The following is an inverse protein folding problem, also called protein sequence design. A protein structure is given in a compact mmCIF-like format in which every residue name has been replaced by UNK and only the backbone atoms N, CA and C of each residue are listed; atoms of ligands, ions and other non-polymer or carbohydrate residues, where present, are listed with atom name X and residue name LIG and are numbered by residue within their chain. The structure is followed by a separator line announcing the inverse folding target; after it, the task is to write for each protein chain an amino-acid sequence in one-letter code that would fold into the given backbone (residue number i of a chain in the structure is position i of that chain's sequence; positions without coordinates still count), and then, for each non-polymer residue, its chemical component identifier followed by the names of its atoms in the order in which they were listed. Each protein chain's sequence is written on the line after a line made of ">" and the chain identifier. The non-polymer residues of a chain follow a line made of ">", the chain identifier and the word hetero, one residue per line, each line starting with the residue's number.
data_IF_764729473759
#
_entry.id   IF_764729473759
#
_cell.length_a   1.000
_cell.length_b   1.000
_cell.length_c   1.000
_cell.angle_alpha   90.00
_cell.angle_beta   90.00
_cell.angle_gamma   90.00
#
_symmetry.space_group_name_H-M   'P 1'
#
loop_
_entity.id
_entity.type
_entity.pdbx_description
1 polymer ?
#
# COMPACT_ATOMS: atom_id res chain seq x y z
N UNK A 1 33.03 22.84 5.69
CA UNK A 1 31.64 22.09 5.59
C UNK A 1 30.42 23.05 4.63
N UNK A 2 30.76 22.82 3.25
CA UNK A 2 29.26 23.09 2.63
C UNK A 2 27.74 22.83 2.60
N UNK A 3 27.34 23.69 3.19
CA UNK A 3 25.64 23.24 3.93
C UNK A 3 25.02 22.87 2.68
N UNK A 4 24.63 21.77 2.43
CA UNK A 4 23.85 21.49 1.10
C UNK A 4 22.58 21.92 1.70
N UNK A 5 21.79 22.78 1.47
CA UNK A 5 20.75 22.91 1.72
C UNK A 5 19.43 21.62 1.48
N UNK A 6 19.06 21.01 2.02
CA UNK A 6 18.51 19.72 1.95
C UNK A 6 17.47 19.96 0.98
N UNK A 7 17.59 19.25 -0.22
CA UNK A 7 16.55 19.66 -1.15
C UNK A 7 14.83 19.20 -0.22
N UNK A 8 13.83 20.40 -0.37
CA UNK A 8 12.70 20.56 -0.03
C UNK A 8 11.38 19.79 -0.76
N UNK A 9 11.94 19.70 -1.90
CA UNK A 9 11.20 18.50 -2.48
C UNK A 9 11.20 17.16 -2.56
N UNK A 10 12.35 16.53 -1.76
CA UNK A 10 12.74 15.04 -1.31
C UNK A 10 12.53 15.06 0.16
N UNK A 11 12.45 16.16 0.86
CA UNK A 11 12.08 16.28 2.02
C UNK A 11 10.50 16.03 2.46
N UNK A 12 9.74 16.67 1.51
CA UNK A 12 8.19 16.39 1.65
C UNK A 12 7.83 15.08 0.68
N UNK A 13 8.11 14.93 0.07
CA UNK A 13 7.97 13.50 -0.72
C UNK A 13 8.47 12.14 0.20
N UNK A 14 9.53 12.55 1.06
CA UNK A 14 9.35 11.94 1.94
C UNK A 14 8.83 11.75 3.15
N UNK A 15 8.12 12.85 3.67
CA UNK A 15 7.37 12.68 4.85
C UNK A 15 5.74 12.05 4.09
N UNK A 16 5.58 12.44 2.47
CA UNK A 16 4.43 11.83 1.94
C UNK A 16 4.62 10.64 2.19
N UNK A 17 5.44 9.88 1.79
CA UNK A 17 5.74 8.34 1.93
C UNK A 17 5.13 7.47 3.55
N UNK A 18 6.17 8.59 4.30
CA UNK A 18 5.92 7.46 5.55
C UNK A 18 4.22 7.87 5.75
N UNK A 19 3.87 9.38 5.71
CA UNK A 19 2.08 9.43 6.27
C UNK A 19 1.32 8.92 5.25
N UNK A 20 1.73 8.95 3.94
CA UNK A 20 0.47 8.45 2.85
C UNK A 20 0.78 6.52 3.00
N UNK A 21 1.92 6.40 3.47
CA UNK A 21 2.09 4.60 3.75
C UNK A 21 1.62 4.32 5.33
N UNK A 22 1.76 4.96 6.26
CA UNK A 22 0.97 4.71 7.32
C UNK A 22 -0.99 4.79 7.18
N UNK A 23 -0.99 5.89 6.63
CA UNK A 23 -2.34 5.82 6.62
C UNK A 23 -2.97 4.71 5.56
N UNK A 24 -2.35 5.24 4.34
CA UNK A 24 -2.27 4.61 3.32
C UNK A 24 -2.46 2.66 3.62
N UNK A 25 -1.90 1.93 4.33
CA UNK A 25 -1.32 0.35 4.57
C UNK A 25 -2.41 0.28 6.22
N UNK A 26 -2.04 1.27 6.94
CA UNK A 26 -3.16 0.52 8.25
C UNK A 26 -4.68 0.99 8.10
N UNK A 27 -5.00 1.64 7.47
CA UNK A 27 -6.64 1.77 7.55
C UNK A 27 -7.35 0.38 6.07
N UNK A 28 -6.62 0.50 5.23
CA UNK A 28 -6.97 -1.09 4.11
C UNK A 28 -6.74 -2.10 5.25
N UNK A 29 -5.40 -2.26 6.00
CA UNK A 29 -5.37 -3.85 7.14
C UNK A 29 -6.02 -3.93 7.83
N UNK A 30 -6.85 -2.47 8.77
CA UNK A 30 -7.98 -2.50 9.56
C UNK A 30 -9.36 -3.03 9.01
N UNK A 31 -9.25 -2.45 7.48
CA UNK A 31 -10.69 -2.80 6.76
C UNK A 31 -10.86 -4.48 6.54
N UNK A 32 -9.68 -4.66 5.84
CA UNK A 32 -9.61 -5.97 5.47
C UNK A 32 -10.05 -6.92 6.49
N UNK A 33 -8.85 -6.93 7.63
CA UNK A 33 -9.06 -7.73 8.75
C UNK A 33 -10.70 -7.55 9.78
N UNK A 34 -11.16 -6.69 9.50
CA UNK A 34 -12.42 -6.39 10.10
C UNK A 34 -13.73 -7.44 9.48
N UNK A 35 -13.45 -7.72 7.97
CA UNK A 35 -14.07 -8.68 7.46
C UNK A 35 -14.20 -10.38 7.66
N UNK A 36 -12.71 -10.34 8.95
CA UNK A 36 -12.89 -12.13 9.49
C UNK A 36 -13.80 -12.05 10.64
N UNK A 37 -14.45 -10.87 11.30
CA UNK A 37 -15.43 -11.48 12.01
C UNK A 37 -16.51 -11.00 11.62
N UNK A 38 -16.89 -11.34 10.29
CA UNK A 38 -18.18 -11.46 9.56
C UNK A 38 -18.37 -13.17 8.96
N UNK A 39 -18.20 -13.77 9.90
CA UNK A 39 -18.20 -15.67 9.46
C UNK A 39 -19.65 -15.90 9.98
N UNK A 40 -20.11 -15.58 11.27
CA UNK A 40 -21.22 -15.51 11.92
C UNK A 40 -22.57 -14.91 10.88
N UNK A 41 -21.96 -13.47 10.41
CA UNK A 41 -23.21 -13.06 9.25
C UNK A 41 -23.35 -13.37 8.33
N UNK A 42 -21.98 -14.18 7.67
CA UNK A 42 -22.38 -14.79 6.43
C UNK A 42 -23.17 -16.20 6.78
N UNK A 43 -22.77 -16.95 7.78
CA UNK A 43 -23.33 -18.16 7.90
C UNK A 43 -25.06 -18.16 8.55
N UNK A 44 -25.63 -16.89 9.06
CA UNK A 44 -26.41 -16.61 9.42
C UNK A 44 -27.68 -16.15 8.22
N UNK A 45 -27.02 -15.45 7.23
CA UNK A 45 -27.73 -14.88 6.08
C UNK A 45 -28.20 -16.50 5.41
N UNK A 46 -28.07 -17.80 5.64
CA UNK A 46 -27.81 -19.15 5.40
C UNK A 46 -28.95 -19.65 6.18
N UNK A 47 -29.49 -19.01 7.34
CA UNK A 47 -30.26 -19.51 8.98
C UNK A 47 -29.63 -20.01 9.05
N UNK A 48 -28.03 -20.70 9.02
CA UNK A 48 -27.75 -21.27 10.86
C UNK A 48 -26.52 -22.35 9.23
N UNK A 49 -25.20 -21.74 10.50
CA UNK A 49 -23.60 -22.90 9.98
C UNK A 49 -24.43 -24.29 9.38
N UNK A 50 -25.23 -25.03 10.03
CA UNK A 50 -25.41 -26.15 9.42
C UNK A 50 -26.08 -26.27 7.58
N UNK A 51 -26.57 -25.13 7.97
CA UNK A 51 -27.28 -24.69 6.16
C UNK A 51 -26.97 -24.24 5.66
N UNK A 52 -25.93 -23.80 6.19
CA UNK A 52 -24.38 -22.66 4.69
C UNK A 52 -23.61 -23.97 4.92
N UNK A 53 -23.29 -25.24 5.48
CA UNK A 53 -22.56 -26.13 5.39
C UNK A 53 -23.29 -27.14 4.27
N UNK A 54 -24.57 -27.55 4.02
CA UNK A 54 -25.36 -28.03 3.26
C UNK A 54 -24.98 -27.38 1.71
N UNK A 55 -25.73 -26.19 2.05
CA UNK A 55 -25.57 -25.22 0.67
C UNK A 55 -23.90 -25.75 -0.29
N UNK A 56 -22.79 -25.25 0.53
CA UNK A 56 -21.38 -25.34 0.38
C UNK A 56 -21.31 -26.68 -0.03
N UNK A 57 -21.78 -27.91 0.34
CA UNK A 57 -21.73 -29.26 -0.35
C UNK A 57 -22.72 -29.48 -1.29
N UNK A 58 -23.85 -28.91 -1.66
CA UNK A 58 -24.34 -28.97 -2.64
C UNK A 58 -24.03 -28.44 -3.63
N UNK A 59 -23.10 -27.17 -3.49
CA UNK A 59 -22.74 -26.37 -5.05
C UNK A 59 -21.22 -27.29 -5.08
N UNK A 60 -20.70 -27.57 -4.59
CA UNK A 60 -19.17 -28.11 -4.96
C UNK A 60 -19.41 -30.00 -4.64
N UNK A 61 -20.43 -30.44 -4.87
CA UNK A 61 -20.79 -31.91 -5.63
C UNK A 61 -20.01 -32.48 -4.48
N UNK A 62 -20.29 -32.37 -2.63
CA UNK A 62 -19.65 -33.19 -1.81
C UNK A 62 -17.99 -32.68 -1.82
N UNK A 63 -17.13 -31.97 -2.49
CA UNK A 63 -16.09 -31.82 -2.04
C UNK A 63 -15.40 -30.66 -0.92
N UNK A 64 -16.14 -29.65 -0.96
CA UNK A 64 -15.62 -29.12 -0.07
C UNK A 64 -16.79 -28.76 1.15
N UNK A 65 -16.17 -28.33 2.21
CA UNK A 65 -17.59 -27.51 3.78
C UNK A 65 -17.35 -26.58 3.81
N UNK A 66 -18.83 -26.00 4.52
CA UNK A 66 -18.92 -24.78 4.61
C UNK A 66 -17.56 -24.63 5.63
N UNK A 67 -17.13 -24.75 6.41
CA UNK A 67 -15.75 -24.67 7.19
C UNK A 67 -14.74 -24.40 6.12
N UNK A 68 -14.80 -25.16 5.38
CA UNK A 68 -13.39 -25.08 4.32
C UNK A 68 -13.14 -23.90 3.57
N UNK A 69 -14.31 -23.57 3.18
CA UNK A 69 -14.53 -22.04 1.87
C UNK A 69 -14.19 -21.18 2.46
N UNK A 70 -14.85 -21.13 3.82
CA UNK A 70 -14.57 -19.64 5.32
C UNK A 70 -13.18 -19.53 5.32
N UNK A 71 -12.26 -20.91 5.79
CA UNK A 71 -11.31 -20.80 5.81
C UNK A 71 -10.29 -20.31 4.97
N UNK A 72 -10.45 -20.99 3.27
CA UNK A 72 -9.90 -20.41 2.22
C UNK A 72 -10.19 -18.69 1.66
N UNK A 73 -11.36 -18.53 1.89
CA UNK A 73 -11.38 -17.13 2.13
C UNK A 73 -11.35 -16.36 3.11
N UNK A 74 -10.79 -16.75 4.18
CA UNK A 74 -9.89 -15.67 5.28
C UNK A 74 -8.87 -15.95 5.03
N UNK A 75 -8.28 -17.15 4.65
CA UNK A 75 -6.72 -16.94 4.19
C UNK A 75 -6.41 -16.02 3.25
N UNK A 76 -7.46 -15.48 2.22
CA UNK A 76 -6.94 -14.77 1.35
C UNK A 76 -7.46 -13.59 1.74
N UNK A 77 -7.88 -13.47 2.73
CA UNK A 77 -8.23 -11.64 3.69
C UNK A 77 -6.97 -11.38 3.81
N UNK A 78 -6.76 -12.10 4.70
CA UNK A 78 -4.77 -12.25 5.71
C UNK A 78 -3.53 -12.04 4.96
N UNK A 79 -3.60 -12.88 3.38
CA UNK A 79 -2.88 -12.65 2.54
C UNK A 79 -3.16 -10.84 1.91
N UNK A 80 -4.00 -10.58 1.87
CA UNK A 80 -4.74 -8.96 1.61
C UNK A 80 -3.87 -8.67 2.53
N UNK A 81 -4.38 -8.61 3.64
CA UNK A 81 -3.40 -7.95 4.67
C UNK A 81 -2.35 -7.70 4.84
N UNK A 82 -1.51 -8.66 4.84
CA UNK A 82 0.04 -9.06 4.41
C UNK A 82 0.55 -8.26 3.42
N UNK A 83 -0.22 -8.22 2.54
CA UNK A 83 0.40 -7.71 1.29
C UNK A 83 0.53 -6.18 1.28
N UNK A 84 -0.78 -5.51 2.05
CA UNK A 84 -0.89 -4.11 2.42
C UNK A 84 0.20 -3.79 3.29
N UNK A 85 0.06 -4.66 4.25
CA UNK A 85 1.54 -4.30 5.43
C UNK A 85 2.81 -4.62 4.43
N UNK A 86 3.68 -5.32 3.69
CA UNK A 86 4.62 -5.05 2.95
C UNK A 86 4.43 -3.87 2.43
N UNK A 87 3.70 -3.58 1.40
CA UNK A 87 3.51 -1.94 0.73
C UNK A 87 3.71 -0.86 1.95
N UNK A 88 3.03 -0.78 3.24
CA UNK A 88 3.27 0.00 4.01
C UNK A 88 4.77 0.15 4.16
N UNK A 89 5.39 -1.15 4.69
CA UNK A 89 6.70 -0.90 5.07
C UNK A 89 7.65 -0.55 4.28
N UNK A 90 7.39 -0.91 2.82
CA UNK A 90 7.86 -0.08 1.80
C UNK A 90 8.04 1.32 1.88
N UNK A 91 6.68 1.75 1.76
CA UNK A 91 6.60 3.60 2.03
C UNK A 91 6.97 4.06 2.85
N UNK A 92 7.44 3.67 3.83
CA UNK A 92 7.66 4.15 5.29
C UNK A 92 9.25 3.91 5.48
N UNK A 93 9.74 2.78 5.12
CA UNK A 93 11.37 2.86 4.50
C UNK A 93 11.97 3.69 3.91
N UNK A 94 11.84 3.73 2.74
CA UNK A 94 11.64 4.79 1.44
C UNK A 94 11.86 6.08 2.09
N UNK A 95 10.58 6.78 3.11
CA UNK A 95 10.60 7.55 3.05
C UNK A 95 11.63 7.66 4.23
N UNK A 96 11.94 7.12 5.41
CA UNK A 96 13.20 7.61 6.35
C UNK A 96 14.15 7.08 5.80
N UNK A 97 14.49 6.48 4.66
CA UNK A 97 15.88 6.03 4.29
C UNK A 97 15.99 7.80 3.14
N UNK A 98 14.40 8.33 2.65
CA UNK A 98 14.33 9.41 1.59
C UNK A 98 15.22 10.81 2.71
N UNK A 99 14.37 11.02 4.05
CA UNK A 99 14.67 12.05 4.44
C UNK A 99 16.19 11.88 5.17
N UNK A 100 17.04 10.89 5.33
CA UNK A 100 18.31 10.48 5.51
C UNK A 100 19.31 10.99 4.70
N UNK A 101 18.69 11.12 3.28
CA UNK A 101 19.73 11.27 1.74
C UNK A 101 19.20 12.64 1.33
N UNK A 102 18.17 13.54 1.88
CA UNK A 102 17.73 14.44 0.84
C UNK A 102 18.57 15.94 0.92
N UNK A 103 19.67 15.86 1.45
CA UNK A 103 20.67 16.51 1.50
C UNK A 103 21.94 16.33 0.81
N UNK A 104 22.05 14.94 0.25
CA UNK A 104 23.51 13.91 -0.10
C UNK A 104 23.40 13.74 -1.85
N UNK A 105 24.26 14.64 -2.81
CA UNK A 105 23.57 14.90 -4.17
C UNK A 105 24.58 13.55 -5.30
N UNK A 106 25.37 12.93 -3.66
CA UNK A 106 25.84 11.27 -4.28
C UNK A 106 24.47 10.45 -4.60
N UNK A 107 23.58 10.85 -3.68
CA UNK A 107 22.20 9.42 -3.47
C UNK A 107 20.83 9.53 -4.08
N UNK A 108 21.05 10.83 -5.38
CA UNK A 108 20.56 10.87 -6.45
C UNK A 108 19.48 10.10 -6.68
N UNK A 109 20.56 8.45 -7.14
CA UNK A 109 19.93 7.47 -7.68
C UNK A 109 19.13 6.65 -6.86
N UNK A 110 19.31 7.08 -5.49
CA UNK A 110 18.11 6.38 -5.18
C UNK A 110 16.57 6.56 -5.06
N UNK A 111 16.67 8.20 -5.10
CA UNK A 111 15.16 8.92 -5.39
C UNK A 111 14.68 8.71 -6.82
N UNK A 112 15.07 8.51 -7.78
CA UNK A 112 15.16 8.46 -9.14
C UNK A 112 14.48 6.50 -9.23
N UNK A 113 15.30 5.63 -8.49
CA UNK A 113 14.82 4.27 -8.61
C UNK A 113 13.67 4.19 -7.74
N UNK A 114 13.61 4.40 -6.56
CA UNK A 114 12.34 4.30 -6.20
C UNK A 114 11.35 5.17 -6.58
N UNK A 115 11.22 6.39 -6.90
CA UNK A 115 10.46 7.16 -7.28
C UNK A 115 9.73 6.62 -8.71
N UNK A 116 10.63 6.03 -9.77
CA UNK A 116 10.22 5.15 -10.82
C UNK A 116 9.03 4.09 -10.15
N UNK A 117 9.90 2.96 -9.30
CA UNK A 117 9.24 1.83 -8.86
C UNK A 117 7.87 2.01 -7.99
N UNK A 118 7.96 2.84 -7.33
CA UNK A 118 6.66 3.51 -6.88
C UNK A 118 5.74 4.33 -7.61
N UNK A 119 5.96 4.94 -8.15
CA UNK A 119 5.23 5.58 -9.27
C UNK A 119 4.54 4.71 -10.01
N UNK A 120 5.30 3.40 -10.84
CA UNK A 120 4.62 2.38 -11.01
C UNK A 120 3.33 1.85 -10.53
N UNK A 121 4.15 1.55 -9.44
CA UNK A 121 2.54 0.66 -8.08
C UNK A 121 1.97 1.77 -8.23
N UNK A 122 1.90 3.27 -7.99
CA UNK A 122 0.53 3.76 -6.97
C UNK A 122 -0.38 4.14 -9.03
N UNK A 123 0.42 4.17 -9.73
CA UNK A 123 -0.41 4.50 -10.81
C UNK A 123 -1.44 3.24 -11.13
N UNK A 124 -1.12 1.89 -11.40
CA UNK A 124 -1.84 0.69 -11.24
C UNK A 124 -2.96 0.67 -10.34
N UNK A 125 -2.26 0.89 -9.16
CA UNK A 125 -3.03 0.88 -7.74
C UNK A 125 -4.61 2.08 -7.74
N UNK A 126 -4.29 2.94 -8.78
CA UNK A 126 -5.21 4.21 -9.49
C UNK A 126 -5.89 3.44 -10.52
N UNK A 127 -5.40 2.81 -11.14
CA UNK A 127 -6.54 2.16 -12.58
C UNK A 127 -7.34 1.06 -11.91
N UNK A 128 -6.48 0.39 -11.15
CA UNK A 128 -7.30 -0.85 -10.55
C UNK A 128 -8.29 -0.43 -9.55
N UNK A 129 -8.40 0.39 -8.72
CA UNK A 129 -9.24 0.73 -8.03
C UNK A 129 -9.81 1.97 -7.77
N UNK A 130 -9.99 2.91 -8.77
CA UNK A 130 -10.36 4.21 -9.16
C UNK A 130 -10.20 5.12 -8.21
N UNK A 131 -10.50 6.29 -8.09
CA UNK A 131 -10.40 8.04 -7.96
C UNK A 131 -11.01 8.11 -6.42
N UNK A 132 -12.48 7.39 -6.19
CA UNK A 132 -13.64 7.75 -5.77
C UNK A 132 -13.73 7.89 -4.24
N UNK A 133 -12.68 7.17 -3.67
CA UNK A 133 -12.43 6.74 -2.32
C UNK A 133 -11.40 8.01 -1.28
N UNK A 134 -11.63 8.59 -0.07
CA UNK A 134 -10.53 8.65 0.79
C UNK A 134 -9.24 8.10 0.42
N UNK A 135 -9.51 6.90 0.95
CA UNK A 135 -8.33 6.02 0.75
C UNK A 135 -7.47 5.86 -0.67
N UNK A 136 -8.49 6.35 -1.32
CA UNK A 136 -7.62 6.20 -2.92
C UNK A 136 -6.97 7.47 -3.23
N UNK A 137 -7.63 8.74 -2.43
CA UNK A 137 -6.78 10.03 -1.83
C UNK A 137 -5.49 9.83 -1.68
N UNK A 138 -5.36 9.09 -0.76
CA UNK A 138 -4.05 9.11 0.03
C UNK A 138 -3.77 8.16 -0.42
N UNK A 139 -4.02 6.85 -1.09
CA UNK A 139 -2.84 6.15 -2.33
C UNK A 139 -2.57 6.91 -3.67
N UNK A 140 -3.35 8.24 -3.87
CA UNK A 140 -2.88 9.01 -4.89
C UNK A 140 -1.12 9.84 -4.40
N UNK A 141 -1.38 10.57 -3.31
CA UNK A 141 -0.64 11.15 -2.22
C UNK A 141 0.79 10.27 -2.29
N UNK A 142 0.34 8.97 -1.74
CA UNK A 142 1.98 8.26 -1.66
C UNK A 142 2.29 7.82 -2.99
N UNK A 143 1.46 7.09 -3.91
CA UNK A 143 1.66 5.94 -4.68
C UNK A 143 2.00 6.71 -5.97
N UNK A 144 1.59 8.15 -6.00
CA UNK A 144 1.99 9.20 -7.58
C UNK A 144 2.74 10.59 -7.02
N UNK A 145 1.92 11.11 -6.28
CA UNK A 145 2.38 12.73 -6.13
C UNK A 145 4.16 12.57 -5.31
N UNK A 146 3.87 11.76 -3.90
CA UNK A 146 5.61 11.44 -3.55
C UNK A 146 6.30 10.89 -4.44
N UNK A 147 6.59 9.58 -5.27
CA UNK A 147 7.39 9.69 -6.33
C UNK A 147 7.15 10.42 -7.03
N UNK A 148 6.48 11.57 -7.91
CA UNK A 148 6.76 12.49 -8.52
C UNK A 148 7.80 14.03 -8.26
N UNK A 149 7.80 13.74 -6.73
CA UNK A 149 8.53 14.75 -5.81
C UNK A 149 9.82 14.02 -5.95
N UNK A 150 9.78 12.61 -5.82
CA UNK A 150 11.41 11.81 -5.66
C UNK A 150 12.05 12.31 -7.40
N UNK A 151 11.78 12.10 -7.73
CA UNK A 151 12.07 12.14 -9.67
C UNK A 151 12.46 13.82 -9.60
N UNK A 152 11.35 14.39 -9.56
CA UNK A 152 11.79 16.05 -9.52
C UNK A 152 12.59 16.57 -8.60
N UNK A 153 12.74 15.98 -7.29
CA UNK A 153 13.67 16.43 -6.76
C UNK A 153 15.44 15.91 -6.97
N UNK A 154 15.41 14.72 -7.38
CA UNK A 154 16.46 13.65 -8.21
C UNK A 154 16.86 14.92 -9.00
N UNK A 155 16.04 15.05 -9.79
CA UNK A 155 16.71 15.80 -11.19
C UNK A 155 16.98 17.42 -10.81
N UNK A 156 16.91 17.73 -10.00
CA UNK A 156 17.46 18.98 -8.96
C UNK A 156 18.80 19.06 -8.34
N UNK A 157 18.62 17.62 -7.72
CA UNK A 157 19.77 17.58 -7.27
C UNK A 157 21.02 17.36 -8.17
N UNK A 158 20.55 16.89 -9.15
CA UNK A 158 21.67 16.32 -9.84
C UNK A 158 22.51 17.36 -10.29
N UNK A 159 21.66 18.71 -11.23
CA UNK A 159 21.63 19.52 -11.50
C UNK A 159 23.16 20.64 -10.90
N UNK A 160 22.76 20.99 -9.35
CA UNK A 160 23.47 20.92 -8.61
C UNK A 160 24.60 20.56 -8.27
N UNK A 161 24.65 19.13 -8.22
CA UNK A 161 25.99 18.48 -8.35
C UNK A 161 26.90 18.46 -9.25
N UNK A 162 26.80 18.66 -10.46
CA UNK A 162 27.16 18.97 -11.79
C UNK A 162 27.86 20.38 -12.06
N UNK A 163 27.86 21.24 -11.36
CA UNK A 163 28.02 22.45 -11.13
C UNK A 163 29.61 22.75 -10.39
#
# INVERSE_FOLDING_TARGET
>A
MEQTTPNKLLKIGSILFIVGGLIGGLVPIIRTLSTMGTADDITSMYGSPDMFDQMVLQESDGMITGDQILGIFFGLVIGIAVLYGIMMLIHVLVGILGLSRASRPDRARFFTAWGVVLLVFGVLNVLLSGVVSLNALVGIISGVAAPILFLVGASQMKKVGNQ
#
